data_IF_941648330662
#
_entry.id   IF_941648330662
#
_cell.length_a   1.000
_cell.length_b   1.000
_cell.length_c   1.000
_cell.angle_alpha   90.00
_cell.angle_beta   90.00
_cell.angle_gamma   90.00
#
_symmetry.space_group_name_H-M   'P 1'
#
loop_
_entity.id
_entity.type
_entity.pdbx_description
1 polymer ?
#
# COMPACT_ATOMS: atom_id res chain seq x y z
N UNK A 1 9.25 4.58 4.84
CA UNK A 1 10.08 3.30 4.37
C UNK A 1 11.14 3.95 3.56
N UNK A 2 11.08 4.39 2.24
CA UNK A 2 11.94 4.73 1.15
C UNK A 2 12.34 6.04 2.01
N UNK A 3 11.56 7.30 2.13
CA UNK A 3 11.82 8.48 3.08
C UNK A 3 12.48 8.77 3.96
N UNK A 4 12.18 7.55 5.35
CA UNK A 4 12.62 6.82 6.61
C UNK A 4 12.65 5.54 6.74
N UNK A 5 13.72 5.20 6.44
CA UNK A 5 13.98 3.55 6.95
C UNK A 5 14.04 3.56 8.21
N UNK A 6 14.72 4.48 9.29
CA UNK A 6 14.75 3.71 10.36
C UNK A 6 13.57 4.05 10.84
N UNK A 7 12.11 4.98 10.57
CA UNK A 7 10.84 5.33 11.81
C UNK A 7 10.10 4.45 11.28
N UNK A 8 10.06 3.40 10.55
CA UNK A 8 9.11 2.26 10.29
C UNK A 8 9.87 1.04 10.65
N UNK A 9 9.47 0.50 11.76
CA UNK A 9 10.21 -1.21 12.19
C UNK A 9 9.04 -2.15 11.78
N UNK A 10 8.23 -2.13 11.36
CA UNK A 10 7.26 -2.64 10.59
C UNK A 10 5.82 -1.89 9.73
N UNK A 11 5.53 -2.70 9.17
CA UNK A 11 4.23 -2.45 8.01
C UNK A 11 3.00 -3.39 7.99
N UNK A 12 1.60 -2.90 7.75
CA UNK A 12 0.82 -3.63 7.58
C UNK A 12 0.37 -3.08 5.94
N UNK A 13 0.34 -3.96 4.89
CA UNK A 13 0.05 -3.26 3.92
C UNK A 13 -1.52 -3.93 3.13
N UNK A 14 -2.44 -3.14 3.85
CA UNK A 14 -4.22 -3.29 4.04
C UNK A 14 -4.28 -3.66 2.69
N UNK A 15 -4.80 -4.03 1.51
CA UNK A 15 -5.01 -3.83 0.64
C UNK A 15 -4.40 -2.64 -0.68
N UNK A 16 -3.31 -3.08 -0.94
CA UNK A 16 -2.36 -2.16 -1.55
C UNK A 16 -2.59 -1.88 -2.60
N UNK A 17 -2.83 -0.71 -2.93
CA UNK A 17 -3.00 0.50 -4.68
C UNK A 17 -1.98 -0.12 -5.65
N UNK A 18 -2.23 -0.87 -6.71
CA UNK A 18 -1.27 -0.97 -7.72
C UNK A 18 -1.62 -0.93 -8.94
N UNK A 19 -0.80 -0.90 -9.98
CA UNK A 19 -1.03 -1.01 -11.45
C UNK A 19 -1.47 -2.07 -12.49
N UNK A 20 -2.81 -1.73 -12.69
CA UNK A 20 -3.26 -3.26 -13.61
C UNK A 20 -3.28 -2.64 -15.32
N UNK A 21 -2.73 -3.13 -15.94
CA UNK A 21 -2.15 -3.07 -17.11
C UNK A 21 -3.23 -2.91 -18.37
N UNK A 22 -4.55 -4.07 -17.87
CA UNK A 22 -5.80 -3.99 -18.13
C UNK A 22 -6.73 -3.19 -18.06
N UNK A 23 -6.14 -2.10 -17.17
CA UNK A 23 -7.13 -1.02 -16.84
C UNK A 23 -6.72 -0.03 -16.29
N UNK A 24 -4.86 0.86 -17.24
CA UNK A 24 -4.09 1.80 -16.22
C UNK A 24 -5.03 3.01 -15.89
N UNK A 25 -6.60 3.33 -16.27
CA UNK A 25 -6.64 4.75 -15.82
C UNK A 25 -7.69 4.43 -14.58
N UNK A 26 -7.62 3.24 -13.83
CA UNK A 26 -8.28 2.99 -12.80
C UNK A 26 -8.04 4.06 -11.46
N UNK A 27 -6.97 4.39 -11.38
CA UNK A 27 -6.79 5.04 -9.91
C UNK A 27 -6.76 6.80 -9.99
N UNK A 28 -6.24 6.76 -11.54
CA UNK A 28 -6.72 8.42 -12.20
C UNK A 28 -8.15 8.59 -11.81
N UNK A 29 -9.12 7.86 -12.54
CA UNK A 29 -10.47 7.98 -12.63
C UNK A 29 -10.88 8.39 -11.26
N UNK A 30 -10.27 7.05 -10.22
CA UNK A 30 -11.05 7.35 -8.82
C UNK A 30 -10.91 8.28 -7.84
N UNK A 31 -9.57 8.82 -8.31
CA UNK A 31 -8.82 9.93 -7.78
C UNK A 31 -9.36 11.30 -8.53
N UNK A 32 -9.90 11.15 -9.69
CA UNK A 32 -10.42 12.46 -9.92
C UNK A 32 -11.91 12.82 -9.30
N UNK A 33 -13.06 10.97 -9.16
CA UNK A 33 -13.94 10.98 -8.52
C UNK A 33 -14.16 11.84 -7.07
N UNK A 34 -13.09 11.05 -5.80
CA UNK A 34 -12.83 11.39 -4.74
C UNK A 34 -12.11 12.59 -4.67
N UNK A 35 -11.31 13.32 -5.12
CA UNK A 35 -10.39 14.43 -4.98
C UNK A 35 -10.97 15.34 -5.51
N UNK A 36 -11.96 15.52 -6.71
CA UNK A 36 -12.35 16.60 -7.94
C UNK A 36 -12.92 17.36 -6.82
N UNK A 37 -14.35 16.77 -6.32
CA UNK A 37 -14.57 17.58 -5.30
C UNK A 37 -14.45 18.62 -4.62
N UNK A 38 -13.23 18.07 -3.96
CA UNK A 38 -12.45 18.34 -2.42
C UNK A 38 -11.83 20.01 -3.32
N UNK A 39 -10.97 18.95 -4.49
CA UNK A 39 -9.93 19.97 -5.12
C UNK A 39 -10.64 21.84 -5.30
N UNK A 40 -12.10 21.81 -5.42
CA UNK A 40 -12.49 23.33 -5.14
C UNK A 40 -12.11 24.08 -4.29
N UNK A 41 -11.26 23.54 -3.02
CA UNK A 41 -10.84 24.27 -1.87
C UNK A 41 -9.77 24.82 -2.30
N UNK A 42 -8.94 25.50 -1.75
CA UNK A 42 -8.16 26.53 -1.81
C UNK A 42 -6.78 25.48 -1.43
N UNK A 43 -5.98 25.17 -2.27
CA UNK A 43 -4.84 24.32 -1.73
C UNK A 43 -4.09 24.91 -0.75
N UNK A 44 -4.12 24.31 0.57
CA UNK A 44 -2.71 25.17 1.40
C UNK A 44 -1.08 25.02 0.66
N UNK A 45 -1.31 24.33 -0.33
CA UNK A 45 -0.12 24.29 -1.44
C UNK A 45 -0.70 24.15 -2.79
N UNK A 46 -0.40 25.39 -3.41
CA UNK A 46 -0.59 24.90 -5.13
C UNK A 46 -0.22 24.33 -5.45
N UNK A 47 1.17 24.06 -5.60
CA UNK A 47 2.07 23.27 -6.56
C UNK A 47 1.49 21.51 -5.99
N UNK A 48 0.58 21.51 -5.93
CA UNK A 48 -0.55 20.25 -5.35
C UNK A 48 -1.89 20.66 -6.45
N UNK A 49 -1.98 21.36 -7.59
CA UNK A 49 -2.76 21.32 -8.34
C UNK A 49 -3.51 19.79 -8.43
N UNK A 50 -4.57 19.56 -8.44
CA UNK A 50 -5.41 18.60 -8.09
C UNK A 50 -4.66 17.89 -9.21
N UNK A 51 -4.97 18.07 -10.72
CA UNK A 51 -5.03 17.69 -12.04
C UNK A 51 -3.59 16.87 -12.54
N UNK A 52 -2.72 18.00 -11.66
CA UNK A 52 -1.52 17.51 -11.89
C UNK A 52 -0.46 16.19 -10.80
N UNK A 53 -0.74 16.58 -9.68
CA UNK A 53 -0.71 15.57 -8.92
C UNK A 53 -1.35 14.43 -9.35
N UNK A 54 -2.50 13.97 -9.35
CA UNK A 54 -2.92 12.57 -9.91
C UNK A 54 -2.20 12.65 -11.37
N UNK A 55 -1.88 12.98 -12.21
CA UNK A 55 -1.33 12.56 -13.66
C UNK A 55 0.14 12.19 -13.12
N UNK A 56 0.61 13.03 -12.62
CA UNK A 56 1.77 12.33 -12.42
C UNK A 56 2.17 11.34 -11.07
N UNK A 57 1.27 11.10 -10.65
CA UNK A 57 1.20 10.12 -9.67
C UNK A 57 0.75 8.72 -10.38
N UNK A 58 -0.18 8.75 -11.27
CA UNK A 58 -0.97 7.41 -11.91
C UNK A 58 -0.36 7.32 -13.32
N UNK A 59 0.18 8.46 -14.30
CA UNK A 59 0.11 8.05 -15.81
C UNK A 59 1.68 8.52 -15.90
N UNK A 60 2.75 8.70 -14.88
CA UNK A 60 4.11 9.22 -15.72
C UNK A 60 4.70 8.00 -15.91
N UNK A 61 4.55 7.12 -14.68
CA UNK A 61 5.71 5.94 -14.69
C UNK A 61 4.07 4.77 -13.92
N UNK A 62 3.34 4.54 -14.25
CA UNK A 62 2.65 3.56 -14.08
C UNK A 62 3.34 2.39 -14.21
N UNK A 63 3.71 1.88 -12.68
CA UNK A 63 4.35 0.24 -12.63
C UNK A 63 4.00 0.03 -11.53
N UNK A 64 3.45 -1.34 -11.13
CA UNK A 64 3.66 -1.94 -9.65
C UNK A 64 2.61 -1.23 -8.37
N UNK A 65 3.31 -0.86 -7.68
CA UNK A 65 2.23 0.13 -6.57
C UNK A 65 2.43 1.96 -7.19
N UNK A 66 3.29 2.06 -8.19
CA UNK A 66 2.56 3.89 -8.45
C UNK A 66 3.99 4.55 -7.38
N UNK A 67 3.73 4.34 -6.47
CA UNK A 67 4.52 5.47 -5.23
C UNK A 67 6.34 4.76 -4.83
N UNK A 68 7.11 4.08 -5.41
CA UNK A 68 8.30 2.79 -5.14
C UNK A 68 8.38 2.02 -6.52
N UNK A 69 9.43 2.04 -6.90
CA UNK A 69 10.31 1.15 -7.72
C UNK A 69 10.40 -0.31 -7.43
N UNK A 70 10.29 -1.38 -8.23
CA UNK A 70 10.49 -2.96 -7.63
C UNK A 70 12.10 -2.87 -7.12
N UNK A 71 13.00 -2.24 -7.57
CA UNK A 71 14.25 -2.07 -7.03
C UNK A 71 14.03 -1.87 -5.17
N UNK A 72 13.21 -0.88 -5.21
CA UNK A 72 13.68 -0.06 -3.67
C UNK A 72 12.64 -1.20 -2.80
N UNK A 73 11.84 -2.48 -3.37
CA UNK A 73 11.29 -3.07 -3.25
C UNK A 73 12.08 -4.49 -2.39
N UNK A 74 12.74 -4.54 -3.37
CA UNK A 74 13.66 -6.30 -2.70
C UNK A 74 14.55 -5.45 -2.12
N UNK A 75 15.04 -3.99 -1.70
CA UNK A 75 16.09 -3.61 -1.06
C UNK A 75 15.50 -3.43 0.38
N UNK A 76 14.17 -3.55 0.59
CA UNK A 76 13.49 -2.80 1.53
C UNK A 76 13.96 -3.94 2.82
N UNK A 77 14.19 -3.93 3.76
CA UNK A 77 14.45 -4.37 4.80
C UNK A 77 13.21 -4.45 5.51
N UNK A 78 12.45 -3.36 5.80
CA UNK A 78 11.21 -3.23 6.80
C UNK A 78 10.06 -4.40 6.96
N UNK A 79 9.91 -5.42 7.93
CA UNK A 79 8.88 -6.10 7.52
C UNK A 79 8.05 -6.05 7.64
N UNK A 80 7.20 -6.55 6.07
CA UNK A 80 5.59 -6.59 6.26
C UNK A 80 4.71 -7.98 6.14
N UNK A 81 4.06 -7.29 6.43
CA UNK A 81 2.39 -8.28 6.68
C UNK A 81 1.99 -7.27 4.96
N UNK A 82 1.14 -8.31 4.16
CA UNK A 82 0.78 -7.87 3.35
C UNK A 82 -0.96 -8.62 3.08
N UNK A 83 -1.68 -8.05 3.30
CA UNK A 83 -3.20 -8.47 3.06
C UNK A 83 -3.81 -7.85 2.25
N UNK A 84 -3.65 -8.97 0.98
CA UNK A 84 -4.55 -8.36 -0.28
C UNK A 84 -5.83 -8.40 -0.74
N UNK A 85 -6.24 -7.42 -1.49
CA UNK A 85 -7.81 -7.94 -2.20
C UNK A 85 -7.41 -8.26 -3.89
N UNK A 86 -8.84 -8.07 -4.36
CA UNK A 86 -8.41 -8.53 -5.57
C UNK A 86 -9.86 -7.98 -6.31
N UNK A 87 -9.72 -6.30 -6.27
CA UNK A 87 -10.43 -5.20 -7.12
C UNK A 87 -9.83 -4.15 -8.08
N UNK A 88 -10.27 -3.58 -8.87
CA UNK A 88 -9.70 -2.60 -10.24
C UNK A 88 -8.58 -2.09 -9.71
N UNK A 89 -8.99 -1.57 -8.31
CA UNK A 89 -7.74 -0.67 -8.08
C UNK A 89 -7.13 -1.13 -6.74
N UNK A 90 -7.26 -2.41 -6.05
CA UNK A 90 -6.14 -3.51 -5.26
C UNK A 90 -5.94 -4.98 -5.79
N UNK A 91 -5.47 -4.93 -7.01
CA UNK A 91 -5.07 -6.40 -7.48
C UNK A 91 -4.63 -7.19 -7.03
N UNK A 92 -5.04 -8.57 -6.66
CA UNK A 92 -4.03 -9.61 -6.32
C UNK A 92 -3.03 -9.48 -6.48
N UNK A 93 -2.69 -9.59 -7.32
CA UNK A 93 -1.41 -9.64 -8.39
C UNK A 93 -0.10 -8.44 -7.31
N UNK A 94 -0.34 -7.32 -6.84
CA UNK A 94 0.40 -6.38 -7.02
C UNK A 94 0.36 -6.93 -5.17
N UNK A 95 -0.21 -7.75 -4.28
CA UNK A 95 -0.08 -8.33 -2.93
C UNK A 95 1.13 -9.25 -3.39
N UNK A 96 0.91 -10.14 -3.89
CA UNK A 96 2.07 -10.87 -4.54
C UNK A 96 3.36 -10.76 -5.17
N UNK A 97 3.44 -9.76 -5.97
CA UNK A 97 4.62 -8.91 -6.20
C UNK A 97 5.33 -8.34 -5.23
N UNK A 98 4.69 -7.80 -4.34
CA UNK A 98 5.10 -7.34 -3.16
C UNK A 98 5.48 -8.24 -2.17
N UNK A 99 4.82 -9.37 -1.82
CA UNK A 99 5.70 -10.85 -1.12
C UNK A 99 6.93 -11.10 -2.04
N UNK A 100 6.93 -11.00 -3.01
CA UNK A 100 7.56 -11.49 -3.73
C UNK A 100 9.43 -11.07 -4.12
N UNK A 101 9.19 -9.73 -4.29
CA UNK A 101 10.25 -8.57 -4.37
C UNK A 101 10.41 -8.53 -3.08
N UNK A 102 10.16 -7.88 -1.68
CA UNK A 102 10.28 -8.09 -0.41
C UNK A 102 11.22 -8.84 0.32
N UNK A 103 11.90 -8.83 1.04
CA UNK A 103 12.71 -9.91 1.57
C UNK A 103 11.99 -10.14 2.97
N UNK A 104 11.66 -9.56 4.15
CA UNK A 104 10.98 -9.45 4.70
C UNK A 104 9.20 -9.63 4.61
N UNK A 105 8.47 -9.92 3.60
CA UNK A 105 7.29 -9.46 3.48
C UNK A 105 6.57 -11.14 3.84
N UNK A 106 5.55 -11.00 4.07
CA UNK A 106 4.50 -12.34 3.98
C UNK A 106 3.15 -11.74 3.56
N UNK A 107 1.97 -12.44 3.29
CA UNK A 107 1.20 -12.49 3.03
C UNK A 107 -0.08 -13.27 4.07
N UNK A 108 -1.41 -12.01 4.23
CA UNK A 108 -1.96 -13.03 4.74
C UNK A 108 -2.47 -14.03 3.91
N UNK A 109 -3.57 -14.43 4.14
CA UNK A 109 -5.04 -15.53 3.66
C UNK A 109 -5.96 -14.17 3.10
N UNK A 110 -6.46 -15.12 1.62
CA UNK A 110 -7.46 -14.35 1.27
C UNK A 110 -8.22 -15.17 0.36
N UNK A 111 -9.71 -15.16 0.25
CA UNK A 111 -10.23 -13.84 1.02
C UNK A 111 -10.22 -13.45 2.83
N UNK A 112 -9.89 -12.47 3.22
CA UNK A 112 -9.51 -12.39 4.64
C UNK A 112 -10.85 -11.92 5.53
N UNK A 113 -11.93 -11.37 5.15
CA UNK A 113 -13.24 -10.40 5.22
C UNK A 113 -14.30 -11.36 5.48
N UNK A 114 -14.04 -12.38 4.93
CA UNK A 114 -15.19 -13.51 5.15
C UNK A 114 -14.76 -15.12 5.00
N UNK A 115 -15.35 -15.84 5.88
CA UNK A 115 -16.56 -15.74 6.59
C UNK A 115 -15.88 -14.90 7.55
N UNK A 116 -16.67 -14.76 8.78
CA UNK A 116 -16.01 -13.51 9.94
C UNK A 116 -15.21 -14.63 11.16
N UNK A 117 -14.80 -15.48 10.96
CA UNK A 117 -13.71 -16.31 11.50
C UNK A 117 -12.40 -16.19 11.06
N UNK A 118 -12.72 -16.54 9.31
CA UNK A 118 -11.29 -15.94 9.04
C UNK A 118 -10.55 -14.06 9.18
N UNK A 119 -11.60 -13.35 9.10
CA UNK A 119 -11.78 -11.60 9.58
C UNK A 119 -10.83 -11.64 10.83
N UNK A 120 -11.59 -12.18 11.60
CA UNK A 120 -10.75 -12.70 13.50
C UNK A 120 -9.29 -13.20 13.18
N UNK A 121 -9.10 -14.27 12.84
CA UNK A 121 -8.04 -15.04 12.44
C UNK A 121 -6.96 -13.40 11.45
N UNK A 122 -7.63 -13.01 10.74
CA UNK A 122 -6.56 -12.05 10.12
C UNK A 122 -6.17 -10.81 11.11
N UNK A 123 -7.15 -10.44 11.75
CA UNK A 123 -6.92 -9.67 12.85
C UNK A 123 -5.84 -10.66 13.61
N UNK A 124 -6.27 -11.34 14.22
CA UNK A 124 -4.90 -11.79 15.46
C UNK A 124 -3.35 -12.18 14.59
N UNK A 125 -3.70 -12.49 13.38
CA UNK A 125 -1.99 -12.18 12.54
C UNK A 125 -1.59 -11.02 12.81
N UNK A 126 -2.54 -9.77 12.32
CA UNK A 126 -2.01 -8.59 12.08
C UNK A 126 -1.51 -8.36 13.94
N UNK A 127 -2.10 -8.56 15.03
CA UNK A 127 -2.08 -8.36 16.27
C UNK A 127 -0.79 -9.06 16.79
N UNK A 128 -0.28 -10.12 16.00
CA UNK A 128 1.08 -11.07 16.36
C UNK A 128 2.19 -10.58 15.74
N UNK A 129 1.39 -10.15 14.38
CA UNK A 129 2.84 -9.71 13.90
C UNK A 129 3.14 -8.31 14.24
N UNK A 130 2.61 -7.38 14.70
CA UNK A 130 2.90 -6.00 15.12
C UNK A 130 3.45 -6.19 16.88
N UNK A 131 3.14 -7.10 17.10
CA UNK A 131 3.53 -7.47 18.74
C UNK A 131 5.14 -7.98 18.48
N UNK A 132 5.69 -8.96 17.50
CA UNK A 132 6.58 -9.48 16.96
C UNK A 132 7.99 -8.60 16.76
N UNK A 133 7.25 -7.09 16.24
CA UNK A 133 8.16 -6.07 15.56
C UNK A 133 7.94 -5.20 16.52
N UNK A 134 7.58 -5.04 17.85
CA UNK A 134 7.68 -4.41 18.82
C UNK A 134 9.02 -3.26 19.21
N UNK A 135 9.45 -2.14 19.21
CA UNK A 135 10.71 -1.78 19.52
C UNK A 135 10.72 -2.06 20.68
N UNK A 136 12.32 -2.32 21.19
CA UNK A 136 12.48 -2.91 22.50
C UNK A 136 12.74 -1.39 23.38
N UNK A 137 11.75 -1.13 24.07
CA UNK A 137 11.92 -0.05 25.20
C UNK A 137 12.86 0.17 25.82
N UNK A 138 14.26 -0.08 25.62
CA UNK A 138 15.16 0.37 26.51
C UNK A 138 14.54 1.11 28.04
N UNK A 139 14.37 0.02 29.31
CA UNK A 139 14.41 0.38 30.36
C UNK A 139 14.79 1.73 30.94
N UNK A 140 14.17 2.67 31.34
CA UNK A 140 14.86 3.68 32.02
C UNK A 140 15.08 3.32 33.11
#
# INVERSE_FOLDING_TARGET
>A
MERAPDRVVAAVLCQPVGHRPENPDVMYKSGKDVLGPRAARPAARPEYGNGRYLHDLYRVRPDFVYSVSRDFARSCQTPMLVMPDDTPAHPYQTSVDIASLAPNAEVTVYPWREPPELKERTINRVRIFLKAHQPVTASR
#
